data_IF_141027511493
#
_entry.id   IF_141027511493
#
_cell.length_a   1.000
_cell.length_b   1.000
_cell.length_c   1.000
_cell.angle_alpha   90.00
_cell.angle_beta   90.00
_cell.angle_gamma   90.00
#
_symmetry.space_group_name_H-M   'P 1'
#
loop_
_entity.id
_entity.type
_entity.pdbx_description
1 polymer ?
#
# COMPACT_ATOMS: atom_id res chain seq x y z
N UNK A 1 -1.45 -29.51 -8.28
CA UNK A 1 0.06 -29.69 -7.36
C UNK A 1 0.71 -28.19 -6.64
N UNK A 2 0.28 -28.04 -5.38
CA UNK A 2 0.48 -27.33 -4.41
C UNK A 2 0.30 -25.34 -4.62
N UNK A 3 -0.65 -25.08 -5.70
CA UNK A 3 -0.86 -24.08 -5.90
C UNK A 3 -1.25 -22.71 -5.01
N UNK A 4 -1.36 -23.24 -3.88
CA UNK A 4 -2.48 -22.70 -2.67
C UNK A 4 -1.68 -21.78 -1.59
N UNK A 5 -0.41 -22.25 -1.82
CA UNK A 5 0.57 -21.00 -0.63
C UNK A 5 0.85 -19.94 -1.06
N UNK A 6 0.69 -18.73 0.01
CA UNK A 6 1.03 -17.56 -0.01
C UNK A 6 1.83 -17.20 0.83
N UNK A 7 2.60 -16.35 1.06
CA UNK A 7 3.41 -15.81 1.75
C UNK A 7 2.80 -14.28 1.47
N UNK A 8 2.72 -13.82 2.65
CA UNK A 8 3.02 -12.08 2.83
C UNK A 8 3.76 -12.23 3.74
N UNK A 9 4.40 -10.60 3.55
CA UNK A 9 5.88 -9.80 4.65
C UNK A 9 5.50 -8.46 4.32
N UNK A 10 5.69 -8.00 5.73
CA UNK A 10 5.13 -6.81 5.69
C UNK A 10 5.03 -6.77 7.39
N UNK A 11 4.53 -5.53 8.17
CA UNK A 11 4.48 -5.20 9.57
C UNK A 11 3.53 -3.75 9.91
N UNK A 12 2.42 -4.12 9.00
CA UNK A 12 1.39 -2.98 8.27
C UNK A 12 -0.26 -3.97 8.72
N UNK A 13 -1.12 -2.96 9.32
CA UNK A 13 -2.62 -3.42 8.84
C UNK A 13 -2.60 -4.70 7.56
N UNK A 14 -2.85 -3.64 6.73
CA UNK A 14 -2.41 -4.75 5.36
C UNK A 14 -1.93 -6.29 5.26
N UNK A 15 -0.78 -6.10 5.79
CA UNK A 15 -0.55 -7.66 5.82
C UNK A 15 -1.16 -8.34 6.50
N UNK A 16 -1.63 -7.90 7.59
CA UNK A 16 -2.64 -9.12 8.77
C UNK A 16 -4.07 -9.25 7.71
N UNK A 17 -4.74 -8.39 7.05
CA UNK A 17 -5.51 -8.39 6.44
C UNK A 17 -6.01 -9.13 5.43
N UNK A 18 -4.64 -9.16 5.06
CA UNK A 18 -4.26 -10.63 3.39
C UNK A 18 -4.10 -11.65 3.89
N UNK A 19 -3.70 -11.94 5.08
CA UNK A 19 -3.65 -13.26 5.74
C UNK A 19 -4.51 -13.81 5.88
N UNK A 20 -5.85 -13.24 6.62
CA UNK A 20 -7.18 -13.39 6.63
C UNK A 20 -7.67 -13.46 5.42
N UNK A 21 -7.54 -12.80 4.72
CA UNK A 21 -8.46 -13.48 3.41
C UNK A 21 -8.08 -13.99 2.57
N UNK A 22 -6.52 -14.61 2.90
CA UNK A 22 -5.85 -15.92 1.89
C UNK A 22 -6.28 -17.19 2.74
N UNK A 23 -6.46 -17.05 4.84
CA UNK A 23 -6.80 -18.25 5.23
C UNK A 23 -8.31 -18.41 4.98
N UNK A 24 -9.06 -17.40 5.15
CA UNK A 24 -10.58 -17.21 4.57
C UNK A 24 -10.79 -17.95 3.29
N UNK A 25 -10.12 -17.81 2.06
CA UNK A 25 -10.16 -18.46 0.98
C UNK A 25 -9.94 -19.89 1.11
N UNK A 26 -9.43 -20.50 1.83
CA UNK A 26 -8.60 -21.38 1.93
C UNK A 26 -7.14 -21.96 1.14
N UNK A 27 -6.32 -20.40 1.30
CA UNK A 27 -5.12 -20.73 0.94
C UNK A 27 -3.90 -20.99 2.31
N UNK A 28 -3.22 -21.89 1.84
CA UNK A 28 -2.15 -21.59 2.68
C UNK A 28 -1.30 -20.36 3.17
N UNK A 29 -2.21 -19.36 4.08
CA UNK A 29 -1.32 -17.91 4.01
C UNK A 29 -0.62 -18.19 4.95
N UNK A 30 1.10 -17.38 4.92
CA UNK A 30 1.52 -17.35 6.58
C UNK A 30 1.64 -15.61 6.06
N UNK A 31 1.95 -15.33 7.17
CA UNK A 31 3.02 -13.98 7.46
C UNK A 31 3.93 -14.27 8.04
N UNK A 32 4.97 -14.16 7.29
CA UNK A 32 7.03 -14.18 7.28
C UNK A 32 7.09 -13.29 8.32
N UNK A 33 8.12 -13.49 9.10
CA UNK A 33 8.45 -12.63 9.93
C UNK A 33 10.24 -12.70 9.94
N UNK A 34 10.54 -13.76 9.48
CA UNK A 34 12.16 -13.66 8.52
C UNK A 34 11.59 -14.49 7.23
N UNK A 35 12.89 -14.27 6.13
CA UNK A 35 13.12 -14.95 5.19
C UNK A 35 13.53 -16.39 5.08
N UNK A 36 13.68 -16.93 5.90
CA UNK A 36 14.65 -18.14 6.44
C UNK A 36 13.28 -19.10 6.44
N UNK A 37 11.87 -18.49 6.67
CA UNK A 37 10.96 -19.21 6.78
C UNK A 37 9.98 -19.24 5.11
N UNK A 38 10.75 -18.61 4.15
CA UNK A 38 10.02 -19.04 2.77
C UNK A 38 10.16 -20.14 2.70
N UNK A 39 9.41 -20.85 1.76
CA UNK A 39 9.79 -22.86 1.27
C UNK A 39 9.93 -22.39 -0.18
N UNK A 40 11.00 -23.64 -0.69
CA UNK A 40 10.94 -23.70 -2.19
C UNK A 40 10.19 -23.86 -2.66
N UNK A 41 8.69 -24.22 -2.16
CA UNK A 41 7.75 -24.31 -2.78
C UNK A 41 6.76 -23.22 -3.02
N UNK A 42 7.12 -22.11 -2.66
CA UNK A 42 6.33 -21.15 -2.09
C UNK A 42 5.96 -19.59 -3.39
N UNK A 43 4.66 -19.81 -4.53
CA UNK A 43 4.57 -19.92 -5.84
C UNK A 43 4.40 -18.16 -6.15
N UNK A 44 3.83 -17.72 -4.56
CA UNK A 44 3.75 -16.18 -4.65
C UNK A 44 3.88 -15.57 -3.23
N UNK A 45 4.75 -14.05 -3.82
CA UNK A 45 4.94 -13.32 -2.40
C UNK A 45 4.15 -12.13 -2.22
N UNK A 46 3.78 -11.62 -1.17
CA UNK A 46 3.05 -10.43 -1.35
C UNK A 46 3.41 -9.68 0.00
N UNK A 47 4.25 -8.52 -0.72
CA UNK A 47 5.40 -7.46 0.04
C UNK A 47 4.42 -6.23 0.26
N UNK A 48 3.95 -6.04 1.35
CA UNK A 48 3.15 -4.80 1.93
C UNK A 48 4.07 -3.17 2.11
N UNK A 49 5.41 -3.28 2.58
CA UNK A 49 6.09 -1.99 2.41
C UNK A 49 5.78 -0.84 2.06
N UNK A 50 5.92 0.21 2.22
CA UNK A 50 5.51 1.07 1.03
C UNK A 50 6.66 2.13 1.09
N UNK A 51 7.22 2.48 2.43
CA UNK A 51 8.12 3.77 2.62
C UNK A 51 9.60 2.64 2.84
N UNK A 52 10.84 4.24 2.88
CA UNK A 52 12.29 3.45 2.92
C UNK A 52 12.59 2.42 1.87
N UNK A 53 12.79 3.14 1.11
CA UNK A 53 13.87 2.59 -0.40
C UNK A 53 14.93 1.72 0.18
N UNK A 54 15.64 2.11 0.88
CA UNK A 54 16.78 1.30 1.05
C UNK A 54 16.57 -0.24 1.99
N UNK A 55 15.54 -0.23 2.79
CA UNK A 55 15.24 -1.18 3.46
C UNK A 55 14.02 -2.28 2.72
N UNK A 56 13.36 -1.50 1.59
CA UNK A 56 12.72 -2.12 0.38
C UNK A 56 13.68 -2.72 -0.92
N UNK A 57 14.15 -2.22 -1.27
CA UNK A 57 15.45 -2.67 -2.08
C UNK A 57 16.40 -3.58 -1.08
N UNK A 58 16.96 -3.77 -0.49
CA UNK A 58 17.18 -4.78 0.45
C UNK A 58 16.06 -6.03 0.32
N UNK A 59 15.04 -5.85 1.09
CA UNK A 59 13.80 -6.86 1.42
C UNK A 59 13.95 -7.74 -0.69
N UNK A 60 13.49 -6.74 -1.41
CA UNK A 60 13.43 -7.02 -2.66
C UNK A 60 14.41 -7.96 -3.09
N UNK A 61 15.71 -7.69 -3.18
CA UNK A 61 16.86 -8.42 -3.89
C UNK A 61 16.95 -9.71 -3.14
N UNK A 62 16.62 -9.61 -1.75
CA UNK A 62 16.80 -10.89 -0.80
C UNK A 62 15.60 -11.82 -0.94
N UNK A 63 14.36 -11.45 -1.67
CA UNK A 63 13.22 -12.37 -2.03
C UNK A 63 13.44 -13.01 -3.71
N UNK A 64 14.19 -12.02 -4.16
CA UNK A 64 14.98 -12.37 -5.53
C UNK A 64 15.89 -13.01 -5.47
N UNK A 65 16.76 -13.71 -4.39
CA UNK A 65 17.70 -14.52 -4.55
C UNK A 65 16.95 -15.98 -3.54
N UNK A 66 15.93 -15.94 -2.52
CA UNK A 66 15.19 -16.67 -1.92
C UNK A 66 14.11 -17.52 -2.55
N UNK A 67 13.73 -17.15 -3.49
CA UNK A 67 12.54 -17.47 -4.00
C UNK A 67 12.69 -18.42 -5.28
N UNK A 68 12.45 -19.36 -6.15
CA UNK A 68 12.42 -20.49 -6.87
C UNK A 68 11.82 -19.82 -8.27
N UNK A 69 11.97 -20.17 -9.29
CA UNK A 69 11.62 -19.61 -10.37
C UNK A 69 10.50 -20.63 -10.55
N UNK A 70 9.48 -20.54 -11.15
CA UNK A 70 8.78 -19.54 -11.46
C UNK A 70 8.02 -18.45 -10.46
N UNK A 71 8.22 -18.63 -8.78
CA UNK A 71 8.00 -17.70 -8.06
C UNK A 71 7.63 -16.30 -7.94
N UNK A 72 6.20 -15.52 -7.98
CA UNK A 72 5.99 -14.02 -8.61
C UNK A 72 6.43 -13.07 -7.15
N UNK A 73 6.58 -12.21 -6.97
CA UNK A 73 6.98 -11.62 -6.48
C UNK A 73 5.80 -10.17 -6.67
N UNK A 74 4.59 -10.02 -5.61
CA UNK A 74 3.84 -8.79 -5.74
C UNK A 74 4.02 -7.84 -4.49
N UNK A 75 4.50 -6.63 -4.96
CA UNK A 75 5.12 -5.89 -4.15
C UNK A 75 4.24 -4.23 -4.28
N UNK A 76 3.89 -4.09 -2.63
CA UNK A 76 3.59 -2.69 -2.66
C UNK A 76 4.14 -1.16 -3.76
N UNK A 77 3.39 -0.90 -4.71
CA UNK A 77 3.56 0.48 -5.52
C UNK A 77 3.10 1.86 -4.69
N UNK A 78 3.10 1.83 -3.82
CA UNK A 78 2.55 3.16 -2.98
C UNK A 78 3.51 4.35 -3.18
N UNK A 79 4.83 4.03 -2.57
CA UNK A 79 5.51 5.01 -2.70
C UNK A 79 6.66 4.55 -4.29
N UNK A 80 6.52 3.37 -4.53
CA UNK A 80 8.05 3.45 -6.08
C UNK A 80 7.35 2.38 -7.09
N UNK A 81 7.48 2.97 -8.07
CA UNK A 81 7.08 2.31 -9.81
C UNK A 81 7.59 0.90 -9.46
N UNK A 82 6.71 0.50 -10.18
CA UNK A 82 7.21 -1.23 -10.42
C UNK A 82 8.41 -1.40 -10.75
N UNK A 83 8.43 -0.89 -12.33
CA UNK A 83 9.92 -0.61 -13.12
C UNK A 83 10.73 -0.43 -11.85
N UNK A 84 10.95 0.43 -11.36
CA UNK A 84 12.16 1.35 -10.60
C UNK A 84 12.45 -0.50 -9.75
N UNK A 85 11.32 -0.92 -8.79
CA UNK A 85 11.69 -1.77 -7.83
C UNK A 85 12.07 -3.27 -8.69
N UNK A 86 11.49 -3.33 -9.77
CA UNK A 86 12.04 -4.41 -10.58
C UNK A 86 13.68 -4.22 -11.04
N UNK A 87 14.20 -3.20 -11.37
CA UNK A 87 15.90 -3.05 -11.47
C UNK A 87 16.17 -3.14 -10.12
N UNK A 88 16.15 -3.21 -9.08
CA UNK A 88 16.63 -3.51 -8.50
C UNK A 88 16.44 -5.43 -7.98
N UNK A 89 16.19 -5.90 -8.75
CA UNK A 89 16.40 -7.92 -8.80
C UNK A 89 17.00 -8.18 -9.78
N UNK A 90 17.52 -9.24 -10.01
CA UNK A 90 18.14 -9.99 -10.81
C UNK A 90 17.13 -10.35 -11.65
N UNK A 91 15.82 -10.78 -11.15
CA UNK A 91 14.43 -11.14 -12.26
C UNK A 91 13.54 -10.37 -12.20
N UNK A 92 13.79 -9.37 -13.02
CA UNK A 92 12.32 -7.81 -12.99
C UNK A 92 11.16 -8.73 -13.64
N UNK A 93 11.07 -9.89 -14.19
CA UNK A 93 10.06 -10.63 -15.65
C UNK A 93 8.91 -10.62 -13.86
N UNK A 94 9.32 -11.09 -12.75
CA UNK A 94 8.47 -11.75 -11.86
C UNK A 94 8.16 -10.51 -11.14
N UNK A 95 8.22 -9.37 -11.36
CA UNK A 95 7.77 -8.02 -10.05
C UNK A 95 6.59 -7.55 -10.64
N UNK A 96 5.81 -8.06 -10.09
CA UNK A 96 4.03 -6.97 -10.06
C UNK A 96 4.12 -6.52 -8.88
N UNK A 97 3.48 -4.68 -9.41
CA UNK A 97 3.01 -4.05 -8.86
C UNK A 97 2.12 -3.80 -8.00
N UNK A 98 1.29 -3.81 -7.19
CA UNK A 98 0.00 -3.82 -6.36
C UNK A 98 -0.31 -2.28 -5.81
N UNK A 99 -1.33 -1.60 -5.69
CA UNK A 99 -1.57 -0.32 -4.69
C UNK A 99 -2.97 -0.52 -4.23
N UNK A 100 -3.37 0.13 -2.81
CA UNK A 100 -4.50 -0.18 -2.12
C UNK A 100 -3.63 0.61 -0.64
N UNK A 101 -5.24 0.71 0.05
CA UNK A 101 -4.83 1.00 1.37
C UNK A 101 -5.63 0.29 1.92
N UNK A 102 -5.33 -0.16 3.40
CA UNK A 102 -5.99 -0.46 4.49
C UNK A 102 -7.64 0.48 4.50
N UNK A 103 -8.43 0.17 4.86
CA UNK A 103 -9.21 -1.60 5.01
C UNK A 103 -9.11 -1.91 4.01
N UNK A 104 -9.23 -3.06 3.26
CA UNK A 104 -9.28 -3.52 2.23
C UNK A 104 -11.17 -4.45 1.89
N UNK A 105 -11.40 -4.46 3.53
CA UNK A 105 -12.97 -5.05 3.58
C UNK A 105 -14.09 -4.85 2.72
N UNK A 106 -13.99 -3.40 2.69
CA UNK A 106 -14.98 -2.69 1.91
C UNK A 106 -14.33 -2.39 0.11
N UNK A 107 -13.34 -2.97 -0.23
CA UNK A 107 -12.51 -2.94 -1.26
C UNK A 107 -12.86 -3.61 -2.28
N UNK A 108 -13.61 -3.90 -3.37
CA UNK A 108 -13.85 -5.10 -4.32
C UNK A 108 -12.81 -5.11 -5.34
N UNK A 109 -11.54 -3.73 -5.59
CA UNK A 109 -10.98 -3.79 -6.52
C UNK A 109 -9.51 -3.51 -5.67
N UNK A 110 -8.47 -4.00 -6.52
CA UNK A 110 -7.21 -3.94 -6.31
C UNK A 110 -6.26 -3.78 -7.59
N UNK A 111 -5.94 -2.42 -8.03
CA UNK A 111 -4.70 -2.07 -8.94
C UNK A 111 -3.69 -2.91 -9.08
N UNK A 112 -3.33 -3.42 -10.05
CA UNK A 112 -1.90 -4.08 -10.59
C UNK A 112 -1.51 -3.24 -11.84
N UNK A 113 -0.11 -3.26 -11.48
CA UNK A 113 0.67 -2.54 -12.83
C UNK A 113 1.81 -3.39 -12.66
N UNK A 114 2.01 -3.39 -13.98
CA UNK A 114 3.39 -4.66 -14.24
C UNK A 114 4.33 -3.37 -14.65
N UNK A 115 5.33 -3.42 -14.48
CA UNK A 115 6.80 -2.77 -14.98
C UNK A 115 7.04 -2.91 -16.63
N UNK A 116 7.75 -2.61 -17.12
CA UNK A 116 8.32 -2.78 -18.42
C UNK A 116 8.92 -3.85 -19.08
N UNK A 117 9.53 -4.50 -17.77
CA UNK A 117 10.13 -6.09 -17.86
C UNK A 117 9.15 -7.48 -17.30
N UNK A 118 8.19 -6.62 -16.94
CA UNK A 118 7.21 -8.07 -16.09
C UNK A 118 6.63 -8.83 -17.33
N UNK A 119 6.86 -9.99 -17.09
CA UNK A 119 5.98 -10.57 -17.65
C UNK A 119 4.77 -10.94 -17.39
N UNK A 120 3.89 -11.47 -18.79
CA UNK A 120 2.62 -11.25 -18.98
C UNK A 120 1.71 -12.25 -17.96
N UNK A 121 2.49 -13.90 -18.13
CA UNK A 121 2.46 -15.14 -16.92
C UNK A 121 2.62 -14.07 -15.91
N UNK A 122 3.32 -13.71 -15.04
CA UNK A 122 3.53 -12.62 -13.59
C UNK A 122 2.37 -11.97 -12.96
N UNK A 123 1.85 -11.07 -14.24
CA UNK A 123 0.46 -10.73 -13.83
C UNK A 123 -0.70 -10.99 -13.81
N UNK A 124 -0.61 -12.13 -14.86
CA UNK A 124 -1.65 -13.19 -14.58
C UNK A 124 -1.51 -13.74 -13.01
N UNK A 125 -0.70 -14.45 -12.80
CA UNK A 125 -1.07 -14.91 -11.55
C UNK A 125 -1.06 -13.67 -10.51
N UNK A 126 -0.33 -12.68 -10.36
CA UNK A 126 -0.98 -12.11 -9.22
C UNK A 126 -2.73 -12.06 -9.47
N UNK A 127 -3.03 -11.21 -10.95
CA UNK A 127 -5.07 -11.62 -11.13
C UNK A 127 -5.21 -12.74 -10.31
N UNK A 128 -4.86 -13.88 -11.07
CA UNK A 128 -5.49 -15.43 -10.01
C UNK A 128 -5.93 -15.29 -8.51
N UNK A 129 -4.31 -14.67 -7.72
CA UNK A 129 -4.31 -14.78 -6.72
C UNK A 129 -5.47 -13.87 -5.86
N UNK A 130 -5.59 -12.27 -6.30
CA UNK A 130 -6.15 -11.45 -5.90
C UNK A 130 -7.83 -11.78 -6.29
N UNK A 131 -8.39 -12.62 -7.06
CA UNK A 131 -9.83 -13.19 -7.31
C UNK A 131 -9.86 -14.26 -6.89
N UNK A 132 -8.99 -15.32 -6.19
CA UNK A 132 -8.92 -16.30 -5.48
C UNK A 132 -9.33 -15.81 -3.79
N UNK A 133 -9.10 -14.44 -3.25
CA UNK A 133 -9.11 -14.25 -2.23
C UNK A 133 -10.10 -12.53 -2.32
N UNK A 134 -11.07 -13.04 -3.10
CA UNK A 134 -12.40 -12.53 -3.39
C UNK A 134 -12.24 -10.98 -4.05
N UNK A 135 -11.18 -10.67 -4.63
CA UNK A 135 -10.70 -9.59 -5.04
C UNK A 135 -10.64 -9.10 -6.45
N UNK A 136 -11.83 -8.40 -7.29
CA UNK A 136 -11.19 -8.11 -8.69
C UNK A 136 -9.86 -7.05 -8.60
N UNK A 137 -9.57 -7.32 -10.29
CA UNK A 137 -8.39 -6.36 -10.53
C UNK A 137 -8.65 -5.62 -11.78
N UNK A 138 -7.77 -4.55 -11.42
CA UNK A 138 -7.67 -3.76 -13.18
C UNK A 138 -5.61 -3.38 -13.13
N UNK A 139 -5.72 -3.28 -14.31
CA UNK A 139 -4.26 -3.09 -15.12
C UNK A 139 -4.18 -1.65 -14.88
N UNK A 140 -3.53 -1.09 -14.58
CA UNK A 140 -3.22 0.35 -14.97
C UNK A 140 -1.76 0.95 -14.74
N UNK A 141 -1.26 1.80 -15.30
CA UNK A 141 0.29 2.17 -16.01
C UNK A 141 0.87 2.28 -14.64
N UNK A 142 2.15 1.62 -14.48
CA UNK A 142 2.81 2.14 -13.46
C UNK A 142 3.18 3.27 -13.22
N UNK A 143 3.37 3.50 -12.27
CA UNK A 143 3.64 5.13 -11.17
C UNK A 143 3.67 4.53 -9.59
N UNK A 144 4.10 5.44 -8.91
CA UNK A 144 3.67 5.20 -7.61
C UNK A 144 2.10 5.79 -7.13
N UNK A 145 1.63 4.92 -6.11
CA UNK A 145 0.18 5.25 -5.88
C UNK A 145 -1.00 4.41 -6.54
N UNK A 146 -0.33 4.02 -7.82
CA UNK A 146 -1.72 3.68 -9.13
C UNK A 146 -2.15 5.09 -9.13
N UNK A 147 -4.15 4.36 -8.88
CA UNK A 147 -4.98 5.78 -9.38
C UNK A 147 -5.65 5.93 -8.03
N UNK A 148 -6.25 5.07 -7.38
CA UNK A 148 -7.31 5.45 -6.30
C UNK A 148 -6.26 5.65 -5.11
N UNK A 149 -5.18 5.50 -5.04
CA UNK A 149 -4.07 5.96 -3.59
C UNK A 149 -3.70 7.13 -4.20
N UNK A 150 -3.47 7.51 -4.88
CA UNK A 150 -2.77 8.32 -5.76
C UNK A 150 -3.68 9.53 -6.07
N UNK A 151 -5.25 9.42 -6.10
CA UNK A 151 -6.14 10.80 -6.15
C UNK A 151 -6.82 10.76 -4.62
N UNK A 152 -6.73 10.15 -3.94
CA UNK A 152 -7.35 10.24 -2.81
C UNK A 152 -5.88 10.64 -1.68
N UNK A 153 -4.13 10.30 -1.47
CA UNK A 153 -3.51 11.40 -1.05
C UNK A 153 -3.74 12.59 -1.49
N UNK A 154 -3.80 12.91 -2.78
CA UNK A 154 -4.15 14.91 -3.05
C UNK A 154 -5.07 15.46 -2.28
N UNK A 155 -6.38 14.38 -2.34
CA UNK A 155 -7.54 14.90 -1.76
C UNK A 155 -6.93 14.96 0.22
N UNK A 156 -6.10 14.16 0.30
CA UNK A 156 -5.68 14.35 1.81
C UNK A 156 -4.81 15.37 1.83
N UNK A 157 -3.92 15.57 0.77
CA UNK A 157 -2.24 16.66 1.24
C UNK A 157 -3.55 18.10 1.19
N UNK A 158 -4.46 18.25 0.23
CA UNK A 158 -5.33 19.54 0.14
C UNK A 158 -5.83 19.72 1.71
N UNK A 159 -6.75 18.58 1.81
CA UNK A 159 -7.25 18.92 3.35
C UNK A 159 -6.24 19.23 4.51
N UNK A 160 -5.28 18.63 4.21
CA UNK A 160 -4.40 19.07 5.31
C UNK A 160 -3.49 20.22 4.94
N UNK A 161 -3.51 21.00 3.66
CA UNK A 161 -3.26 22.22 3.92
C UNK A 161 -4.13 23.22 4.29
N UNK A 162 -5.38 22.92 3.83
CA UNK A 162 -6.68 23.65 4.24
C UNK A 162 -6.66 24.32 5.72
N UNK A 163 -6.09 22.64 6.68
CA UNK A 163 -6.42 22.60 8.00
C UNK A 163 -5.09 23.54 8.54
N UNK A 164 -3.69 23.42 7.91
CA UNK A 164 -2.72 24.05 8.17
C UNK A 164 -2.69 25.67 7.94
N UNK A 165 -3.23 26.31 6.97
CA UNK A 165 -3.81 27.20 6.53
C UNK A 165 -4.86 27.69 7.54
N UNK A 166 -5.34 27.05 8.79
CA UNK A 166 -6.32 28.04 8.86
C UNK A 166 -7.90 28.39 8.47
N UNK A 167 -8.03 27.46 7.53
CA UNK A 167 -9.34 27.64 6.43
C UNK A 167 -10.56 27.46 7.09
N UNK A 168 -10.05 25.95 8.12
CA UNK A 168 -11.44 25.22 9.06
C UNK A 168 -10.80 24.39 9.80
N UNK A 169 -11.39 23.84 10.84
CA UNK A 169 -10.82 22.87 11.92
C UNK A 169 -10.52 21.70 10.85
N UNK A 170 -10.19 20.63 11.53
CA UNK A 170 -10.32 18.85 11.25
C UNK A 170 -11.96 18.56 10.72
N UNK A 171 -12.41 18.74 11.99
CA UNK A 171 -14.58 18.13 11.84
C UNK A 171 -14.73 19.09 10.52
N UNK A 172 -14.39 19.92 10.76
CA UNK A 172 -15.69 21.29 9.53
C UNK A 172 -14.89 20.79 8.17
N UNK A 173 -13.53 20.76 8.17
CA UNK A 173 -13.05 19.72 6.67
C UNK A 173 -13.86 18.86 6.22
N UNK A 174 -13.58 17.60 7.08
CA UNK A 174 -14.10 16.13 6.86
C UNK A 174 -15.84 15.91 6.86
N UNK A 175 -16.39 17.20 7.63
CA UNK A 175 -17.71 17.38 7.08
C UNK A 175 -18.61 17.96 6.63
N UNK A 176 -18.09 18.84 5.58
CA UNK A 176 -18.04 19.40 3.86
C UNK A 176 -17.68 18.55 3.50
N UNK A 177 -16.66 17.58 2.89
CA UNK A 177 -16.07 16.60 1.83
C UNK A 177 -17.46 15.32 2.08
N UNK A 178 -17.90 15.29 3.74
CA UNK A 178 -18.90 14.15 3.69
C UNK A 178 -20.13 14.56 3.03
N UNK A 179 -20.48 15.52 3.34
CA UNK A 179 -21.88 16.03 3.04
C UNK A 179 -21.79 16.86 1.56
N UNK A 180 -20.82 17.54 1.41
CA UNK A 180 -20.70 18.04 0.22
C UNK A 180 -20.15 17.44 -1.61
N UNK A 181 -19.90 15.87 -1.06
CA UNK A 181 -19.45 15.24 -2.37
C UNK A 181 -19.52 13.47 -2.08
N UNK A 182 -20.33 13.78 -0.80
CA UNK A 182 -21.08 12.01 -0.42
C UNK A 182 -19.95 11.32 -0.27
N UNK A 183 -18.37 11.48 -0.03
CA UNK A 183 -17.05 11.05 0.41
C UNK A 183 -17.61 10.15 2.28
N UNK A 184 -17.17 8.28 1.80
CA UNK A 184 -17.62 7.34 3.02
C UNK A 184 -16.87 8.54 4.44
N UNK A 185 -15.72 8.76 4.20
CA UNK A 185 -14.99 9.07 5.42
C UNK A 185 -14.46 10.83 4.92
N UNK A 186 -14.76 11.60 6.38
CA UNK A 186 -13.91 12.58 5.76
C UNK A 186 -12.15 12.63 5.16
N UNK A 187 -11.98 13.47 4.65
CA UNK A 187 -10.17 13.03 3.95
C UNK A 187 -9.50 13.07 5.42
N UNK A 188 -9.28 14.05 6.33
CA UNK A 188 -8.25 14.02 7.41
C UNK A 188 -8.56 12.38 8.06
N UNK A 189 -10.03 11.71 8.11
CA UNK A 189 -10.24 11.21 9.07
C UNK A 189 -9.89 9.61 8.99
N UNK A 190 -9.78 10.15 7.42
CA UNK A 190 -9.79 8.70 6.06
C UNK A 190 -7.77 8.69 6.56
N UNK A 191 -7.59 9.87 6.71
CA UNK A 191 -5.86 9.13 6.65
C UNK A 191 -5.12 8.92 7.85
N UNK A 192 -5.80 9.14 8.74
CA UNK A 192 -5.49 8.57 10.13
C UNK A 192 -5.85 7.38 10.20
N UNK A 193 -6.76 6.79 9.28
CA UNK A 193 -7.47 5.67 9.18
C UNK A 193 -6.77 4.84 8.50
N UNK A 194 -5.84 5.20 7.78
CA UNK A 194 -4.95 4.37 6.67
C UNK A 194 -3.68 4.30 6.91
N UNK A 195 -3.16 5.53 7.82
CA UNK A 195 -1.86 5.89 8.24
C UNK A 195 -1.46 6.98 7.70
N UNK A 196 -0.74 7.90 8.01
CA UNK A 196 -0.01 8.89 7.69
C UNK A 196 1.29 8.56 6.92
N UNK A 197 1.65 7.67 7.23
CA UNK A 197 3.06 7.30 6.19
C UNK A 197 2.28 6.71 5.18
N UNK A 198 1.69 6.43 5.02
CA UNK A 198 1.24 4.97 3.55
C UNK A 198 0.68 6.48 2.91
N UNK A 199 0.34 7.02 3.31
CA UNK A 199 -0.17 8.77 2.38
C UNK A 199 1.31 9.40 1.69
N UNK A 200 2.01 9.72 2.95
CA UNK A 200 3.17 10.38 2.89
C UNK A 200 4.04 9.84 1.63
N UNK A 201 4.27 8.23 1.79
CA UNK A 201 4.63 7.90 0.85
C UNK A 201 4.47 7.32 -1.11
N UNK A 202 2.90 7.89 -0.83
CA UNK A 202 2.57 8.26 -1.96
C UNK A 202 2.64 9.22 -2.78
N UNK A 203 2.94 10.37 -1.93
CA UNK A 203 3.06 11.54 -2.56
C UNK A 203 4.43 12.14 -2.45
N UNK A 204 5.33 11.51 -1.81
CA UNK A 204 7.09 11.70 -1.78
C UNK A 204 7.23 10.87 -3.25
N UNK A 205 6.68 9.42 -3.50
CA UNK A 205 6.92 8.33 -4.66
C UNK A 205 6.67 9.00 -6.09
N UNK A 206 5.33 9.84 -5.86
CA UNK A 206 4.56 10.76 -6.82
C UNK A 206 5.83 11.55 -7.54
N UNK A 207 5.91 12.84 -6.10
CA UNK A 207 7.25 13.67 -6.46
C UNK A 207 8.30 13.64 -7.05
N UNK A 208 9.14 12.77 -6.49
CA UNK A 208 10.12 11.82 -7.02
C UNK A 208 10.18 11.57 -8.32
N UNK A 209 8.99 10.69 -8.82
CA UNK A 209 8.96 10.16 -10.12
C UNK A 209 8.27 11.42 -11.16
N UNK A 210 7.46 12.50 -10.62
CA UNK A 210 7.44 13.05 -11.61
C UNK A 210 7.84 14.83 -11.81
N UNK A 211 8.82 14.81 -10.97
CA UNK A 211 9.12 16.56 -10.32
C UNK A 211 8.48 17.48 -9.82
N UNK A 212 7.05 17.15 -10.33
CA UNK A 212 5.78 18.34 -10.07
C UNK A 212 5.31 18.41 -8.40
N UNK A 213 5.14 19.62 -8.32
CA UNK A 213 5.00 20.18 -7.24
C UNK A 213 3.57 19.89 -6.61
N UNK A 214 2.78 19.68 -6.94
CA UNK A 214 1.33 19.16 -6.87
C UNK A 214 1.74 18.24 -5.60
N UNK A 215 2.66 17.60 -5.93
CA UNK A 215 2.69 16.07 -5.31
C UNK A 215 3.47 16.55 -3.74
N UNK A 216 4.25 17.23 -3.80
CA UNK A 216 4.65 18.07 -2.60
C UNK A 216 3.52 17.81 -1.34
N UNK A 217 4.21 17.04 -0.67
CA UNK A 217 3.67 16.76 1.00
C UNK A 217 3.09 18.17 2.04
N UNK A 218 2.43 18.40 2.24
CA UNK A 218 2.31 19.48 2.98
C UNK A 218 3.32 19.14 4.52
N UNK A 219 4.31 20.39 4.88
CA UNK A 219 4.54 20.78 5.98
C UNK A 219 4.12 19.50 7.42
N UNK A 220 2.22 20.36 7.55
CA UNK A 220 1.69 18.99 8.16
C UNK A 220 1.75 18.11 8.51
N UNK A 221 1.95 17.63 7.55
CA UNK A 221 1.33 16.13 6.91
C UNK A 221 2.97 15.17 7.59
N UNK A 222 4.39 15.96 6.86
CA UNK A 222 5.44 15.60 7.42
C UNK A 222 5.89 15.81 8.57
N UNK A 223 5.27 16.78 9.41
CA UNK A 223 5.70 17.36 11.11
C UNK A 223 5.09 15.89 11.85
N UNK A 224 3.85 15.62 11.21
CA UNK A 224 3.22 14.43 12.22
C UNK A 224 3.80 13.29 12.01
N UNK A 225 3.89 13.11 10.79
CA UNK A 225 4.70 11.40 10.33
C UNK A 225 6.01 11.39 11.02
N UNK A 226 6.51 13.04 10.87
CA UNK A 226 8.10 12.91 12.06
C UNK A 226 8.12 12.67 12.97
N UNK A 227 6.80 13.37 13.73
CA UNK A 227 6.68 12.75 15.56
C UNK A 227 6.19 11.24 15.82
N UNK A 228 6.19 10.76 14.66
CA UNK A 228 5.21 8.86 14.90
C UNK A 228 4.04 9.27 15.33
N UNK A 229 3.17 10.50 14.53
CA UNK A 229 1.60 10.65 14.74
C UNK A 229 1.07 10.18 13.64
N UNK A 230 0.68 8.77 13.24
CA UNK A 230 0.36 7.80 12.56
C UNK A 230 -0.80 7.57 12.36
N UNK A 231 -1.53 8.18 12.89
CA UNK A 231 -3.38 8.31 12.95
C UNK A 231 -3.64 7.38 14.10
N UNK A 232 -4.48 6.55 14.00
CA UNK A 232 -5.86 5.70 14.97
C UNK A 232 -4.57 4.66 15.29
N UNK A 233 -3.57 4.03 13.87
CA UNK A 233 -2.62 3.25 15.38
C UNK A 233 -1.43 3.48 16.38
N UNK A 234 -1.70 4.46 16.39
CA UNK A 234 -1.01 4.93 17.47
C UNK A 234 -1.35 6.61 18.96
N UNK A 235 -3.03 5.92 18.24
CA UNK A 235 -3.95 6.74 19.02
C UNK A 235 -3.59 8.34 18.81
N UNK A 236 -2.82 8.86 17.69
CA UNK A 236 -2.77 10.06 17.28
C UNK A 236 -2.50 10.73 15.47
N UNK A 237 -3.05 11.68 15.21
CA UNK A 237 -2.72 11.96 13.86
C UNK A 237 -3.39 13.47 13.86
N UNK A 238 -3.94 13.36 12.92
CA UNK A 238 -4.85 15.03 12.44
C UNK A 238 -5.79 14.93 13.76
N UNK A 239 -6.26 13.92 14.25
CA UNK A 239 -7.09 13.56 15.50
C UNK A 239 -6.20 12.69 16.69
N UNK A 240 -7.21 13.14 18.16
CA UNK A 240 -6.27 12.10 18.86
C UNK A 240 -7.69 10.94 19.02
N UNK A 241 -6.84 9.89 19.19
CA UNK A 241 -8.03 8.81 19.54
C UNK A 241 -7.44 8.27 21.10
N UNK A 242 -8.83 8.18 22.04
CA UNK A 242 -8.57 7.42 23.23
C UNK A 242 -8.51 6.36 23.34
N UNK A 243 -7.87 5.09 23.49
CA UNK A 243 -7.42 3.64 24.18
C UNK A 243 -8.99 2.88 24.00
N UNK A 244 -10.10 3.47 24.06
CA UNK A 244 -11.25 2.55 23.51
C UNK A 244 -11.45 3.14 22.15
N UNK A 245 -11.16 3.98 21.32
CA UNK A 245 -11.35 4.06 20.11
C UNK A 245 -10.83 3.31 18.97
N UNK A 246 -8.92 3.20 19.45
CA UNK A 246 -8.21 2.28 18.67
C UNK A 246 -8.75 1.03 18.17
N UNK A 247 -9.22 0.71 17.06
CA UNK A 247 -9.91 -0.77 16.60
C UNK A 247 -8.75 -1.34 16.36
N UNK A 248 -8.16 -2.78 16.92
CA UNK A 248 -7.15 -3.49 16.64
C UNK A 248 -6.43 -3.52 15.12
#
# INVERSE_FOLDING_TARGET
>A
MTRNSLAIIGANRLSQELLELGRGAGLKAVLLSDLAELTPTTPVVIETSSSHVEKKKSLLQKLDLALPSPAVIITSCLGFATTLMASWTAKPERIVGFATFYPLEDKKVIELAAGIRTAESAIQSAEQLFKSIGKETFRVKDTPGLTFPRILSLIINEAARSLEEGVATAEEIDVAMQLGVNYPHGPLRWADQIGLDEVLAVLEGLQRETGDDRYRPTPLLKKLVTAGFLGETCGKGFYSYNEGQVKP
#
